data_IF_112208117416
#
_entry.id   IF_112208117416
#
_cell.length_a   1.000
_cell.length_b   1.000
_cell.length_c   1.000
_cell.angle_alpha   90.00
_cell.angle_beta   90.00
_cell.angle_gamma   90.00
#
_symmetry.space_group_name_H-M   'P 1'
#
loop_
_entity.id
_entity.type
_entity.pdbx_description
1 polymer ?
#
# COMPACT_ATOMS: atom_id res chain seq x y z
N UNK A 1 -83.17 -17.01 23.02
CA UNK A 1 -81.89 -16.48 23.15
C UNK A 1 -81.52 -15.58 23.67
N UNK A 2 -81.53 -15.20 24.59
CA UNK A 2 -80.68 -13.45 24.67
C UNK A 2 -79.06 -13.73 24.70
N UNK A 3 -78.70 -13.13 24.26
CA UNK A 3 -77.14 -12.55 24.04
C UNK A 3 -77.38 -11.72 25.23
N UNK A 4 -75.99 -12.01 26.26
CA UNK A 4 -75.97 -11.16 27.20
C UNK A 4 -74.44 -10.26 26.79
N UNK A 5 -75.14 -9.23 25.78
CA UNK A 5 -73.82 -8.23 25.47
C UNK A 5 -73.13 -7.52 26.55
N UNK A 6 -71.96 -7.97 26.80
CA UNK A 6 -70.39 -7.93 28.02
C UNK A 6 -70.55 -6.43 27.54
N UNK A 7 -70.40 -5.72 28.64
CA UNK A 7 -70.00 -4.20 28.76
C UNK A 7 -68.02 -4.38 28.96
N UNK A 8 -67.44 -4.16 27.57
CA UNK A 8 -66.30 -4.34 27.78
C UNK A 8 -66.07 -2.81 28.35
N UNK A 9 -65.27 -2.85 29.80
CA UNK A 9 -65.08 -2.12 30.68
C UNK A 9 -63.75 -0.96 29.97
N UNK A 10 -64.01 0.12 29.58
CA UNK A 10 -63.21 1.36 28.91
C UNK A 10 -61.84 0.93 29.52
N UNK A 11 -60.79 1.13 28.37
CA UNK A 11 -59.40 0.47 28.77
C UNK A 11 -58.93 1.89 29.79
N UNK A 12 -58.94 1.42 31.35
CA UNK A 12 -58.00 2.02 32.19
C UNK A 12 -56.63 2.93 31.49
N UNK A 13 -56.93 4.40 31.12
CA UNK A 13 -55.49 4.90 30.75
C UNK A 13 -54.16 5.10 31.55
N UNK A 14 -53.07 4.71 31.36
CA UNK A 14 -51.90 5.00 32.46
C UNK A 14 -51.59 6.31 32.05
N UNK A 15 -51.11 6.49 33.82
CA UNK A 15 -50.70 7.28 34.37
C UNK A 15 -49.39 7.90 33.90
N UNK A 16 -49.33 9.18 33.94
CA UNK A 16 -48.17 10.24 33.57
C UNK A 16 -46.78 8.60 34.32
N UNK A 17 -46.91 9.02 35.64
CA UNK A 17 -45.61 8.40 36.55
C UNK A 17 -45.66 7.15 35.24
N UNK A 18 -46.40 6.02 35.05
CA UNK A 18 -46.17 4.66 34.37
C UNK A 18 -45.61 4.71 33.14
N UNK A 19 -45.87 5.80 32.52
CA UNK A 19 -45.21 6.21 31.19
C UNK A 19 -43.90 6.65 31.06
N UNK A 20 -43.54 7.37 32.57
CA UNK A 20 -41.99 8.32 32.67
C UNK A 20 -41.32 7.00 32.91
N UNK A 21 -41.67 6.15 34.12
CA UNK A 21 -41.06 4.71 34.37
C UNK A 21 -40.79 4.02 33.37
N UNK A 22 -41.76 3.55 32.85
CA UNK A 22 -41.32 2.62 30.87
C UNK A 22 -40.49 3.32 30.62
N UNK A 23 -40.25 4.56 30.40
CA UNK A 23 -39.18 5.53 29.30
C UNK A 23 -37.97 5.07 30.11
N UNK A 24 -37.65 5.29 31.31
CA UNK A 24 -36.09 5.35 32.26
C UNK A 24 -36.34 4.26 31.99
N UNK A 25 -37.01 2.79 32.13
CA UNK A 25 -36.19 2.00 32.40
C UNK A 25 -36.14 1.27 30.58
N UNK A 26 -36.80 1.90 29.71
CA UNK A 26 -35.87 1.24 28.55
C UNK A 26 -35.31 2.31 28.23
N UNK A 27 -34.74 3.22 28.61
CA UNK A 27 -33.25 3.88 28.21
C UNK A 27 -32.36 3.44 29.09
N UNK A 28 -32.72 2.58 30.26
CA UNK A 28 -31.56 1.83 30.63
C UNK A 28 -31.26 0.86 30.37
N UNK A 29 -32.18 -0.35 29.63
CA UNK A 29 -31.98 -1.36 28.85
C UNK A 29 -30.78 -0.73 27.54
N UNK A 30 -31.20 0.13 26.84
CA UNK A 30 -31.24 0.31 25.43
C UNK A 30 -29.51 0.86 26.24
N UNK A 31 -29.28 1.78 26.86
CA UNK A 31 -27.54 2.08 27.55
C UNK A 31 -26.72 1.13 28.10
N UNK A 32 -27.11 -0.16 28.53
CA UNK A 32 -26.47 -1.54 29.03
C UNK A 32 -26.58 -2.47 27.22
N UNK A 33 -27.49 -2.21 26.55
CA UNK A 33 -27.36 -2.80 25.65
C UNK A 33 -26.31 -2.77 24.00
N UNK A 34 -26.44 -1.26 24.49
CA UNK A 34 -25.45 -0.30 22.97
C UNK A 34 -23.89 -0.63 23.25
N UNK A 35 -23.41 -0.87 24.29
CA UNK A 35 -21.90 -1.19 23.83
C UNK A 35 -21.85 -2.95 23.45
N UNK A 36 -22.72 -3.79 23.91
CA UNK A 36 -22.59 -5.13 23.54
C UNK A 36 -22.93 -5.03 21.89
N UNK A 37 -23.93 -4.10 21.00
CA UNK A 37 -24.44 -3.98 20.05
C UNK A 37 -23.23 -3.19 18.77
N UNK A 38 -22.45 -2.40 19.74
CA UNK A 38 -21.02 -2.08 19.09
C UNK A 38 -19.86 -2.76 19.06
N UNK A 39 -19.54 -3.25 20.16
CA UNK A 39 -18.84 -4.87 19.92
C UNK A 39 -19.28 -5.86 19.04
N UNK A 40 -20.40 -6.20 18.59
CA UNK A 40 -21.10 -7.33 17.86
C UNK A 40 -20.83 -7.18 16.65
N UNK A 41 -20.95 -5.67 16.24
CA UNK A 41 -20.72 -5.31 14.64
C UNK A 41 -19.53 -5.21 14.27
N UNK A 42 -18.88 -4.12 15.58
CA UNK A 42 -17.21 -4.90 15.37
C UNK A 42 -16.72 -6.21 14.64
N UNK A 43 -17.02 -6.76 15.59
CA UNK A 43 -16.65 -8.12 15.17
C UNK A 43 -17.16 -8.81 13.65
N UNK A 44 -18.33 -8.50 13.65
CA UNK A 44 -18.78 -9.09 12.32
C UNK A 44 -18.26 -8.30 11.16
N UNK A 45 -17.84 -7.12 11.37
CA UNK A 45 -17.02 -6.72 10.09
C UNK A 45 -16.09 -6.82 9.95
N UNK A 46 -14.91 -7.14 11.14
CA UNK A 46 -13.86 -7.92 11.16
C UNK A 46 -13.86 -9.23 10.65
N UNK A 47 -14.91 -10.08 10.91
CA UNK A 47 -15.09 -11.34 10.36
C UNK A 47 -15.28 -11.36 8.97
N UNK A 48 -16.09 -10.50 8.60
CA UNK A 48 -16.44 -10.67 7.08
C UNK A 48 -15.04 -10.00 6.32
N UNK A 49 -14.45 -9.17 7.03
CA UNK A 49 -12.88 -9.03 6.25
C UNK A 49 -11.97 -9.76 6.24
N UNK A 50 -12.06 -10.53 7.49
CA UNK A 50 -10.80 -11.90 7.27
C UNK A 50 -11.40 -12.89 6.51
N UNK A 51 -12.44 -13.29 6.35
CA UNK A 51 -12.78 -13.84 5.00
C UNK A 51 -12.74 -13.71 3.62
N UNK A 52 -12.57 -12.36 3.78
CA UNK A 52 -12.32 -11.71 2.13
C UNK A 52 -10.91 -11.44 2.21
N UNK A 53 -9.72 -10.86 2.76
CA UNK A 53 -8.81 -11.20 2.84
C UNK A 53 -8.06 -11.80 2.49
N UNK A 54 -8.52 -13.07 3.36
CA UNK A 54 -8.26 -14.58 3.43
C UNK A 54 -8.76 -15.13 1.81
N UNK A 55 -9.05 -15.03 0.93
CA UNK A 55 -9.52 -14.82 -0.87
C UNK A 55 -8.27 -13.97 -1.25
N UNK A 56 -7.92 -12.77 -0.83
CA UNK A 56 -6.52 -12.48 -1.35
C UNK A 56 -5.34 -13.44 -1.02
N UNK A 57 -5.69 -13.91 -0.27
CA UNK A 57 -4.15 -14.59 0.18
C UNK A 57 -3.91 -16.00 -0.91
N UNK A 58 -5.37 -16.13 -1.71
CA UNK A 58 -5.57 -17.14 -2.63
C UNK A 58 -5.37 -17.06 -3.77
N UNK A 59 -5.94 -15.41 -4.22
CA UNK A 59 -6.07 -14.96 -5.62
C UNK A 59 -4.16 -15.08 -6.39
N UNK A 60 -4.10 -15.25 -7.44
CA UNK A 60 -3.10 -16.10 -8.68
C UNK A 60 -2.26 -14.47 -8.69
N UNK A 61 -3.07 -13.78 -8.37
CA UNK A 61 -2.22 -12.27 -9.25
C UNK A 61 -2.11 -11.31 -7.77
N UNK A 62 -2.16 -11.95 -6.64
CA UNK A 62 -1.77 -11.31 -4.95
C UNK A 62 0.00 -11.76 -5.33
N UNK A 63 0.67 -10.38 -5.12
CA UNK A 63 2.29 -10.95 -4.80
C UNK A 63 2.13 -10.33 -3.10
N UNK A 64 1.76 -9.26 -2.70
CA UNK A 64 2.04 -9.23 -0.99
C UNK A 64 0.84 -8.53 -0.65
N UNK A 65 0.18 -9.29 0.36
CA UNK A 65 -0.79 -8.88 1.43
C UNK A 65 0.00 -8.87 2.82
N UNK A 66 0.00 -7.65 3.22
CA UNK A 66 0.36 -7.46 4.67
C UNK A 66 -0.88 -6.97 5.53
N UNK A 67 -1.31 -8.21 5.90
CA UNK A 67 -3.08 -7.95 6.84
C UNK A 67 -2.97 -7.36 7.86
N UNK A 68 -1.70 -7.47 8.53
CA UNK A 68 -0.98 -6.32 9.83
C UNK A 68 -1.72 -7.49 11.15
N UNK A 69 -3.03 -8.39 11.03
CA UNK A 69 -3.34 -9.29 11.77
C UNK A 69 -2.34 -10.47 12.23
N UNK A 70 -2.01 -10.89 11.33
CA UNK A 70 -1.40 -12.09 12.01
C UNK A 70 -0.03 -11.76 12.49
N UNK A 71 0.38 -10.82 13.25
CA UNK A 71 1.50 -9.94 14.02
C UNK A 71 2.54 -9.68 13.45
N UNK A 72 3.31 -9.62 14.37
CA UNK A 72 4.77 -9.66 14.11
C UNK A 72 5.31 -11.02 14.60
N UNK A 73 6.14 -11.86 13.12
CA UNK A 73 6.51 -12.81 13.59
C UNK A 73 8.20 -12.60 14.03
N UNK A 74 8.53 -13.62 14.89
CA UNK A 74 9.60 -13.68 15.20
C UNK A 74 10.31 -14.81 14.19
N UNK A 75 11.78 -14.43 13.79
CA UNK A 75 12.48 -15.55 13.29
C UNK A 75 12.50 -15.11 11.35
N UNK A 76 12.75 -14.11 10.76
CA UNK A 76 13.18 -14.28 9.53
C UNK A 76 14.51 -15.05 9.50
N UNK A 77 14.83 -15.85 9.42
CA UNK A 77 16.10 -16.49 9.00
C UNK A 77 16.98 -16.54 7.97
N UNK A 78 18.00 -15.66 7.79
CA UNK A 78 18.34 -15.61 6.02
C UNK A 78 18.61 -17.38 5.93
N UNK A 79 18.86 -16.88 4.87
CA UNK A 79 19.12 -18.52 4.16
C UNK A 79 20.97 -18.93 4.46
N UNK A 80 21.82 -17.91 4.50
CA UNK A 80 23.29 -17.68 4.66
C UNK A 80 23.93 -17.41 6.05
N UNK A 81 24.19 -18.02 6.59
CA UNK A 81 25.25 -17.99 7.78
C UNK A 81 25.48 -17.39 9.16
N UNK A 82 23.88 -16.10 8.73
CA UNK A 82 24.41 -15.13 9.88
C UNK A 82 22.72 -15.39 10.37
N UNK A 83 22.73 -15.87 11.83
CA UNK A 83 21.16 -15.62 12.22
C UNK A 83 20.82 -14.31 12.92
N UNK A 84 20.43 -13.72 11.77
CA UNK A 84 19.84 -12.53 11.79
C UNK A 84 18.50 -12.25 12.40
N UNK A 85 18.12 -11.93 13.50
CA UNK A 85 16.79 -11.90 13.44
C UNK A 85 16.32 -10.19 13.40
N UNK A 86 14.75 -10.29 12.53
CA UNK A 86 14.35 -9.17 12.47
C UNK A 86 12.79 -9.43 13.03
N UNK A 87 12.11 -8.37 13.02
CA UNK A 87 10.78 -8.49 12.91
C UNK A 87 10.36 -8.53 12.02
N UNK A 88 9.49 -8.88 11.58
CA UNK A 88 8.68 -9.35 9.96
C UNK A 88 7.22 -9.06 10.40
N UNK A 89 6.87 -8.54 9.37
CA UNK A 89 5.18 -8.65 8.84
C UNK A 89 5.39 -9.87 7.88
N UNK A 90 4.22 -11.20 8.03
CA UNK A 90 4.23 -11.95 7.42
C UNK A 90 3.64 -11.69 5.94
N UNK A 91 3.46 -12.34 4.69
CA UNK A 91 2.85 -11.82 3.41
C UNK A 91 2.28 -13.00 3.43
N UNK A 92 1.12 -12.81 3.63
CA UNK A 92 -0.03 -13.66 3.36
C UNK A 92 -0.67 -14.25 1.82
N UNK A 93 0.04 -13.44 0.87
CA UNK A 93 -0.27 -13.62 -0.43
C UNK A 93 0.34 -15.06 -0.55
N UNK A 94 -0.42 -16.53 -0.54
CA UNK A 94 0.45 -17.96 -0.93
C UNK A 94 0.16 -18.31 -2.09
N UNK A 95 -1.14 -17.62 -2.60
CA UNK A 95 -2.07 -17.95 -3.70
C UNK A 95 -0.85 -17.26 -5.38
N UNK A 96 -0.23 -16.71 -5.12
CA UNK A 96 0.50 -15.82 -6.54
C UNK A 96 1.23 -17.25 -7.14
N UNK A 97 0.78 -17.19 -8.24
CA UNK A 97 1.07 -18.08 -9.49
C UNK A 97 2.37 -17.90 -10.20
N UNK A 98 3.32 -16.27 -9.73
CA UNK A 98 4.40 -16.40 -10.47
C UNK A 98 5.18 -17.41 -10.15
N UNK A 99 6.27 -17.54 -11.86
CA UNK A 99 6.52 -18.15 -11.94
C UNK A 99 8.00 -17.59 -12.80
N UNK A 100 9.38 -17.72 -12.09
CA UNK A 100 10.43 -17.11 -13.34
C UNK A 100 11.71 -17.92 -13.72
N UNK A 101 12.03 -18.61 -14.55
CA UNK A 101 12.91 -19.64 -15.29
C UNK A 101 13.21 -20.39 -13.90
N UNK A 102 11.91 -21.36 -13.81
CA UNK A 102 12.44 -22.79 -12.65
C UNK A 102 12.34 -22.21 -11.28
N UNK A 103 12.28 -20.84 -10.84
CA UNK A 103 11.46 -20.34 -9.85
C UNK A 103 10.08 -20.38 -9.59
N UNK A 104 9.44 -21.11 -8.33
CA UNK A 104 8.27 -20.67 -8.03
C UNK A 104 8.04 -19.80 -6.67
N UNK A 105 6.84 -19.09 -7.27
CA UNK A 105 6.74 -18.12 -6.36
C UNK A 105 6.63 -18.45 -4.94
N UNK A 106 7.28 -18.05 -3.43
CA UNK A 106 7.37 -18.16 -2.21
C UNK A 106 6.59 -17.00 -1.19
N UNK A 107 5.38 -16.87 -0.68
CA UNK A 107 5.48 -15.35 -0.23
C UNK A 107 6.27 -14.84 0.39
N UNK A 108 7.26 -15.55 1.27
CA UNK A 108 7.90 -15.22 2.40
C UNK A 108 9.36 -14.95 1.47
N UNK A 109 9.69 -14.37 0.36
CA UNK A 109 10.80 -14.16 -0.09
C UNK A 109 10.17 -12.61 -0.03
N UNK A 110 9.28 -12.30 0.13
CA UNK A 110 8.44 -10.64 -0.11
C UNK A 110 7.74 -10.58 1.74
N UNK A 111 8.44 -11.07 2.78
CA UNK A 111 7.51 -10.42 3.82
C UNK A 111 8.19 -8.88 4.13
N UNK A 112 7.34 -8.11 4.89
CA UNK A 112 7.87 -6.92 5.11
C UNK A 112 8.84 -7.11 6.63
N UNK A 113 10.04 -6.37 6.30
CA UNK A 113 11.04 -6.24 7.56
C UNK A 113 10.91 -5.05 8.28
N UNK A 114 10.53 -4.91 9.66
CA UNK A 114 10.41 -4.11 10.11
C UNK A 114 11.40 -2.91 10.62
N UNK A 115 11.93 -1.73 9.75
CA UNK A 115 13.17 -1.12 10.02
C UNK A 115 13.09 0.28 10.56
N UNK A 116 14.21 0.72 11.24
CA UNK A 116 14.31 1.68 11.80
C UNK A 116 15.33 2.42 11.18
N UNK A 117 14.43 3.54 10.63
CA UNK A 117 15.24 4.87 9.67
C UNK A 117 16.42 5.83 10.60
N UNK A 118 17.13 5.18 10.84
CA UNK A 118 18.35 6.53 11.96
C UNK A 118 18.85 7.24 11.11
N UNK A 119 18.79 8.86 11.36
CA UNK A 119 19.71 9.89 11.18
C UNK A 119 20.11 10.01 9.41
N UNK A 120 19.36 10.55 8.59
CA UNK A 120 20.31 11.35 7.23
C UNK A 120 20.43 10.31 6.23
N UNK A 121 20.57 8.86 6.28
CA UNK A 121 20.97 8.42 5.18
C UNK A 121 21.10 6.96 5.18
N UNK A 122 20.75 6.24 6.26
CA UNK A 122 21.18 4.66 6.75
C UNK A 122 19.81 3.73 7.30
N UNK A 123 19.47 2.89 6.64
CA UNK A 123 18.61 2.22 7.40
C UNK A 123 19.35 1.10 8.37
N UNK A 124 19.05 1.31 9.40
CA UNK A 124 20.01 -0.03 10.34
C UNK A 124 18.71 -0.56 10.49
N UNK A 125 18.49 -1.81 10.56
CA UNK A 125 18.40 -3.28 10.66
C UNK A 125 18.45 -3.11 11.80
N UNK A 126 17.59 -3.47 13.29
CA UNK A 126 18.60 -4.02 14.33
C UNK A 126 18.73 -5.52 13.79
N UNK A 127 19.77 -5.76 13.91
CA UNK A 127 20.53 -7.62 13.62
C UNK A 127 20.86 -8.00 15.55
N UNK A 128 19.03 -8.43 15.90
CA UNK A 128 19.66 -9.31 17.32
C UNK A 128 20.96 -10.07 16.88
N UNK A 129 22.53 -9.13 17.82
CA UNK A 129 23.09 -9.89 18.02
C UNK A 129 23.15 -10.70 19.64
N UNK A 130 22.96 -11.99 19.79
CA UNK A 130 22.94 -12.78 20.79
C UNK A 130 24.20 -12.55 21.70
N UNK A 131 24.12 -12.26 23.13
CA UNK A 131 23.04 -11.76 23.96
C UNK A 131 22.55 -10.38 23.46
N UNK A 132 20.76 -10.02 24.30
CA UNK A 132 20.47 -9.04 24.06
C UNK A 132 20.64 -8.04 24.99
N UNK A 133 21.86 -7.35 24.83
CA UNK A 133 22.10 -6.01 26.17
C UNK A 133 21.92 -4.53 25.32
N UNK A 134 21.51 -4.80 24.13
CA UNK A 134 21.20 -3.29 23.47
C UNK A 134 20.27 -3.51 22.46
N UNK A 135 18.60 -3.60 23.27
CA UNK A 135 17.80 -4.03 22.27
C UNK A 135 16.72 -2.63 22.19
N UNK A 136 17.19 -1.81 21.02
CA UNK A 136 16.24 -0.87 19.97
C UNK A 136 15.50 -1.46 19.43
N UNK A 137 14.44 -1.95 20.50
CA UNK A 137 13.27 -2.50 19.84
C UNK A 137 12.63 -1.66 18.52
N UNK A 138 12.27 -2.00 17.26
CA UNK A 138 11.69 -1.30 15.89
C UNK A 138 10.21 -1.06 16.78
N UNK A 139 10.52 0.33 17.09
CA UNK A 139 9.21 0.95 17.77
C UNK A 139 7.77 1.36 16.91
N UNK A 140 8.01 0.74 15.57
CA UNK A 140 6.95 0.42 15.01
C UNK A 140 5.68 -0.76 15.78
N UNK A 141 5.27 0.25 17.14
CA UNK A 141 4.26 -0.74 17.71
C UNK A 141 3.21 -1.40 17.05
N UNK A 142 2.47 -2.68 16.60
CA UNK A 142 1.63 -2.93 16.50
C UNK A 142 0.50 -2.53 17.10
N UNK A 143 -0.14 -1.09 17.30
CA UNK A 143 -0.93 -0.57 17.96
C UNK A 143 -2.49 -1.71 17.72
N UNK A 144 -3.20 -1.81 19.05
CA UNK A 144 -4.36 -2.02 19.44
C UNK A 144 -5.28 -0.92 19.01
N UNK A 145 -6.13 -0.70 17.71
CA UNK A 145 -6.91 0.60 17.33
C UNK A 145 -7.09 0.79 15.82
N UNK A 146 -6.64 -0.79 15.17
CA UNK A 146 -7.25 -0.54 13.81
C UNK A 146 -8.29 -0.43 13.35
N UNK A 147 -9.12 -0.07 12.36
CA UNK A 147 -10.23 0.04 11.96
C UNK A 147 -11.81 -0.85 12.55
N UNK A 148 -11.27 -1.81 13.53
CA UNK A 148 -12.42 -2.22 13.66
C UNK A 148 -12.18 -2.20 15.59
N UNK A 149 -11.45 -1.55 16.17
CA UNK A 149 -11.04 -1.07 17.73
C UNK A 149 -9.82 -2.56 17.77
N UNK A 150 -9.95 -3.30 18.77
CA UNK A 150 -9.65 -4.62 19.47
C UNK A 150 -9.25 -5.34 18.26
N UNK A 151 -10.48 -5.83 17.69
CA UNK A 151 -10.52 -6.81 16.49
C UNK A 151 -9.28 -6.80 15.89
N UNK A 152 -8.72 -5.43 15.11
CA UNK A 152 -7.58 -5.38 14.12
C UNK A 152 -6.61 -4.64 14.58
N UNK A 153 -5.84 -5.08 14.44
CA UNK A 153 -4.41 -4.53 14.35
C UNK A 153 -3.81 -3.21 13.16
N UNK A 154 -3.14 -2.32 13.57
CA UNK A 154 -2.62 -1.58 13.21
C UNK A 154 -1.48 -1.26 13.11
N UNK A 155 -0.33 -1.02 12.15
CA UNK A 155 0.92 -0.55 12.31
C UNK A 155 1.24 0.75 12.69
N UNK A 156 1.75 1.33 13.29
CA UNK A 156 2.38 2.82 13.84
C UNK A 156 3.34 3.08 13.27
N UNK A 157 3.31 4.41 12.08
CA UNK A 157 4.28 5.06 11.86
C UNK A 157 4.38 6.65 12.61
N UNK A 158 5.84 6.61 13.11
CA UNK A 158 5.68 7.78 13.61
C UNK A 158 6.26 9.16 13.43
N UNK A 159 6.88 9.07 12.07
CA UNK A 159 7.59 9.69 11.07
C UNK A 159 8.38 10.15 11.44
N UNK A 160 9.24 9.15 12.13
CA UNK A 160 10.60 9.91 12.70
C UNK A 160 10.98 8.37 12.09
N UNK A 161 11.32 7.02 12.67
CA UNK A 161 11.96 6.17 12.08
C UNK A 161 11.19 5.49 11.52
N UNK A 162 10.11 4.48 11.64
CA UNK A 162 9.10 3.53 11.22
C UNK A 162 8.96 3.64 9.82
N UNK A 163 9.42 2.45 9.59
CA UNK A 163 9.93 2.08 8.04
C UNK A 163 9.57 0.59 7.65
N UNK A 164 8.89 -0.26 6.83
CA UNK A 164 8.77 -1.14 6.48
C UNK A 164 9.50 -1.68 5.01
N UNK A 165 10.37 -2.06 5.19
CA UNK A 165 11.21 -2.70 3.52
C UNK A 165 10.38 -3.89 3.37
N UNK A 166 9.91 -4.37 2.11
CA UNK A 166 9.74 -5.65 1.34
C UNK A 166 10.73 -6.24 1.35
N UNK A 167 11.01 -7.38 2.01
CA UNK A 167 12.24 -8.41 1.59
C UNK A 167 11.87 -8.57 -0.25
N UNK A 168 12.89 -8.84 -1.00
CA UNK A 168 12.89 -8.95 -2.28
C UNK A 168 14.18 -10.06 -2.26
N UNK A 169 13.88 -11.13 -2.65
CA UNK A 169 14.70 -12.60 -3.24
C UNK A 169 15.78 -11.36 -4.15
N UNK A 170 16.61 -11.02 -3.36
CA UNK A 170 17.76 -10.70 -4.38
C UNK A 170 18.61 -11.00 -5.55
N UNK A 171 18.50 -10.13 -6.62
CA UNK A 171 19.27 -11.21 -8.11
C UNK A 171 20.32 -11.21 -7.01
N UNK A 172 21.12 -12.41 -7.13
CA UNK A 172 22.25 -12.55 -6.31
C UNK A 172 23.44 -12.72 -8.12
N UNK A 173 22.84 -12.12 -9.13
CA UNK A 173 23.41 -12.68 -10.54
C UNK A 173 24.00 -11.33 -11.25
N UNK A 174 25.31 -10.76 -11.21
CA UNK A 174 25.47 -9.65 -11.26
C UNK A 174 26.40 -9.24 -13.27
N UNK A 175 25.38 -10.19 -13.52
CA UNK A 175 25.46 -10.10 -15.33
C UNK A 175 23.91 -10.40 -16.38
N UNK A 176 22.56 -9.87 -15.70
CA UNK A 176 22.00 -9.59 -16.16
C UNK A 176 21.05 -8.57 -17.31
N UNK A 177 21.84 -8.65 -18.28
CA UNK A 177 21.19 -7.88 -19.47
C UNK A 177 19.56 -7.47 -19.28
N UNK A 178 19.44 -5.98 -18.76
CA UNK A 178 17.90 -5.65 -18.31
C UNK A 178 17.25 -4.95 -19.60
N UNK A 179 16.58 -6.20 -20.00
CA UNK A 179 15.51 -5.64 -21.00
C UNK A 179 14.06 -5.28 -20.60
N UNK A 180 13.58 -4.07 -20.40
CA UNK A 180 12.28 -3.51 -19.87
C UNK A 180 11.96 -3.45 -21.17
N UNK A 181 10.15 -3.84 -21.19
CA UNK A 181 9.36 -3.26 -21.91
C UNK A 181 8.87 -1.24 -21.47
N UNK A 182 9.19 -0.26 -22.49
CA UNK A 182 9.30 0.81 -22.57
C UNK A 182 7.75 0.83 -23.35
N UNK A 183 7.24 1.96 -23.26
CA UNK A 183 6.52 2.33 -24.23
C UNK A 183 7.05 3.31 -24.41
N UNK A 184 7.12 3.97 -25.80
CA UNK A 184 7.36 5.03 -26.62
C UNK A 184 6.66 6.09 -27.00
N UNK A 185 7.23 7.19 -27.29
CA UNK A 185 6.50 8.40 -27.69
C UNK A 185 5.24 8.14 -28.63
N UNK A 186 5.37 7.21 -29.31
CA UNK A 186 4.25 6.59 -30.29
C UNK A 186 3.54 6.27 -29.39
N UNK A 187 3.48 5.51 -28.30
CA UNK A 187 2.33 4.85 -27.55
C UNK A 187 2.71 3.20 -27.94
N UNK A 188 3.69 2.74 -28.27
CA UNK A 188 4.15 1.57 -28.88
C UNK A 188 4.91 0.85 -27.93
N UNK A 189 4.79 -0.34 -27.76
CA UNK A 189 5.94 -1.23 -26.83
C UNK A 189 7.03 -1.88 -27.27
N UNK A 190 8.20 -1.13 -27.22
CA UNK A 190 9.74 -1.27 -27.26
C UNK A 190 10.16 -1.90 -26.08
N UNK A 191 11.02 -3.35 -26.42
CA UNK A 191 12.15 -3.55 -25.96
C UNK A 191 13.33 -2.12 -25.62
N UNK A 192 13.49 -2.13 -23.98
CA UNK A 192 14.55 -1.33 -24.09
C UNK A 192 15.98 -2.14 -23.97
N UNK A 193 17.03 -1.97 -24.25
CA UNK A 193 18.34 -2.69 -23.73
C UNK A 193 19.45 -1.24 -23.09
N UNK A 194 19.97 -1.94 -21.84
CA UNK A 194 21.18 -1.02 -22.10
C UNK A 194 22.43 -1.83 -22.70
N UNK A 195 22.63 -1.28 -23.10
CA UNK A 195 24.32 -2.02 -23.75
C UNK A 195 25.59 -1.33 -22.78
N UNK A 196 25.68 -2.15 -22.08
CA UNK A 196 26.90 -2.56 -20.95
C UNK A 196 28.54 -1.70 -21.58
N UNK A 197 28.53 -2.27 -22.70
CA UNK A 197 29.89 -1.84 -23.64
C UNK A 197 29.88 0.16 -24.00
N UNK A 198 29.03 0.58 -24.23
CA UNK A 198 28.38 1.58 -24.97
C UNK A 198 28.20 2.68 -23.88
N UNK A 199 27.73 2.44 -22.62
CA UNK A 199 26.72 2.33 -21.59
C UNK A 199 25.70 3.75 -21.95
N UNK A 200 24.66 2.60 -23.28
CA UNK A 200 23.46 3.61 -23.72
C UNK A 200 23.07 2.86 -23.89
N UNK A 201 21.36 3.62 -23.82
CA UNK A 201 19.66 2.64 -23.62
C UNK A 201 19.61 2.80 -25.46
N UNK A 202 19.53 1.16 -26.05
CA UNK A 202 18.88 1.32 -27.32
C UNK A 202 17.91 0.18 -27.19
N UNK A 203 16.86 1.10 -27.76
CA UNK A 203 15.33 0.14 -27.74
C UNK A 203 15.40 -0.57 -29.14
N UNK A 204 14.87 -1.37 -28.85
CA UNK A 204 14.21 -2.45 -29.86
C UNK A 204 12.65 -3.21 -30.40
N UNK A 205 12.14 -3.43 -31.25
CA UNK A 205 11.13 -3.49 -31.55
C UNK A 205 10.63 -5.08 -30.95
N UNK A 206 11.70 -5.74 -30.39
CA UNK A 206 11.98 -7.62 -30.26
C UNK A 206 11.67 -7.01 -28.53
N UNK A 207 10.20 -7.48 -28.13
CA UNK A 207 9.89 -7.62 -27.12
C UNK A 207 10.30 -9.02 -26.13
N UNK A 208 10.38 -9.96 -27.06
CA UNK A 208 11.01 -11.13 -26.67
C UNK A 208 12.16 -11.74 -26.10
N UNK A 209 13.00 -10.53 -25.87
CA UNK A 209 13.83 -9.98 -25.03
C UNK A 209 13.96 -9.28 -24.09
N UNK A 210 12.51 -8.91 -22.99
CA UNK A 210 11.97 -8.41 -21.80
C UNK A 210 12.29 -9.48 -20.67
N UNK A 211 13.44 -8.88 -19.77
CA UNK A 211 13.94 -10.17 -19.00
C UNK A 211 12.82 -11.12 -18.39
N UNK A 212 12.80 -12.37 -18.51
CA UNK A 212 12.06 -13.35 -17.86
C UNK A 212 12.30 -13.58 -16.52
N UNK A 213 13.32 -13.08 -15.92
CA UNK A 213 13.86 -13.35 -14.44
C UNK A 213 12.94 -12.01 -13.56
N UNK A 214 12.30 -11.07 -14.22
CA UNK A 214 11.70 -10.28 -13.66
C UNK A 214 10.84 -10.76 -11.95
N UNK A 215 11.54 -10.28 -10.85
CA UNK A 215 10.23 -10.70 -9.70
C UNK A 215 8.50 -10.59 -9.70
N UNK A 216 8.05 -10.95 -8.16
CA UNK A 216 6.98 -10.90 -8.41
C UNK A 216 6.31 -8.79 -8.47
N UNK A 217 6.81 -8.71 -8.02
CA UNK A 217 6.79 -7.36 -7.57
C UNK A 217 7.55 -6.22 -8.30
N UNK A 218 7.69 -6.66 -9.52
CA UNK A 218 8.90 -6.02 -10.87
C UNK A 218 7.85 -5.31 -11.79
N UNK A 219 7.42 -4.38 -11.81
CA UNK A 219 6.73 -3.99 -12.77
C UNK A 219 7.36 -3.33 -13.90
N UNK A 220 7.01 -3.49 -15.15
CA UNK A 220 7.56 -3.06 -16.09
C UNK A 220 6.40 -1.74 -16.40
N UNK A 221 6.44 -1.20 -17.49
CA UNK A 221 5.43 0.02 -18.22
C UNK A 221 4.23 -0.91 -19.00
N UNK A 222 4.07 -2.31 -19.19
CA UNK A 222 2.98 -3.06 -19.24
C UNK A 222 2.92 -3.89 -18.36
N UNK A 223 3.34 -4.06 -17.49
CA UNK A 223 2.62 -4.91 -16.32
C UNK A 223 1.09 -4.02 -15.72
N UNK A 224 -0.14 -4.09 -15.79
CA UNK A 224 -0.92 -3.36 -15.05
C UNK A 224 -0.38 -4.25 -13.33
N UNK A 225 -1.11 -3.49 -12.62
CA UNK A 225 -0.87 -3.57 -11.41
C UNK A 225 -2.15 -2.69 -10.23
N UNK A 226 -2.10 -3.81 -9.04
CA UNK A 226 -2.82 -2.85 -8.09
C UNK A 226 -2.51 -2.69 -6.48
N UNK A 227 -2.72 -1.55 -6.31
CA UNK A 227 -1.96 -1.43 -4.68
C UNK A 227 -3.24 -0.93 -4.06
N UNK A 228 -3.48 -1.21 -2.88
CA UNK A 228 -4.60 -0.97 -1.74
C UNK A 228 -4.10 -1.33 -0.56
N UNK A 229 -4.00 0.27 -0.19
CA UNK A 229 -3.67 0.03 1.46
C UNK A 229 -4.60 1.14 2.34
N UNK A 230 -5.18 1.02 3.84
CA UNK A 230 -5.93 1.85 4.41
C UNK A 230 -4.64 2.58 5.49
N UNK A 231 -5.01 4.06 5.42
CA UNK A 231 -4.08 4.98 6.13
C UNK A 231 -5.17 5.78 7.25
N UNK A 232 -4.51 5.69 7.92
CA UNK A 232 -5.39 6.92 9.13
C UNK A 232 -4.04 8.18 9.59
N UNK A 233 -4.31 9.14 9.34
CA UNK A 233 -3.45 10.17 10.01
C UNK A 233 -3.79 10.41 11.46
N UNK A 234 -2.68 10.98 12.13
CA UNK A 234 -2.61 11.43 13.54
C UNK A 234 -2.92 12.37 13.21
N UNK A 235 -2.21 13.07 13.10
CA UNK A 235 -2.15 14.52 12.65
C UNK A 235 -2.23 15.25 11.25
N UNK A 236 -2.94 15.99 10.87
CA UNK A 236 -2.98 16.57 9.10
C UNK A 236 -1.52 16.62 8.81
N UNK A 237 -1.14 16.08 7.67
CA UNK A 237 0.39 16.07 7.43
C UNK A 237 0.78 17.35 6.88
N UNK A 238 2.09 17.81 8.08
CA UNK A 238 2.75 19.32 8.19
C UNK A 238 3.73 19.30 6.54
N UNK A 239 4.01 18.27 5.77
CA UNK A 239 4.85 18.26 5.05
C UNK A 239 4.44 16.79 3.81
N UNK A 240 5.13 16.93 3.09
CA UNK A 240 5.37 15.53 2.07
C UNK A 240 5.29 13.97 3.10
N UNK A 241 4.69 13.33 3.09
CA UNK A 241 5.05 11.89 3.69
C UNK A 241 4.40 10.76 2.58
N UNK A 242 5.49 9.72 2.61
CA UNK A 242 5.26 9.16 1.40
C UNK A 242 4.75 8.02 2.47
N UNK A 243 3.62 7.35 1.85
CA UNK A 243 2.57 5.85 2.05
C UNK A 243 3.27 4.69 1.70
N UNK A 244 3.79 4.52 0.41
CA UNK A 244 4.72 3.58 -0.14
C UNK A 244 5.32 4.11 -1.22
N UNK A 245 6.46 3.35 -1.68
CA UNK A 245 6.95 3.77 -3.31
C UNK A 245 8.02 2.28 -3.39
N UNK A 246 8.42 2.22 -4.06
CA UNK A 246 9.37 1.02 -5.03
C UNK A 246 10.40 2.09 -5.47
N UNK A 247 11.29 2.45 -5.17
CA UNK A 247 12.55 3.31 -5.83
C UNK A 247 13.15 2.31 -6.93
N UNK A 248 13.87 3.30 -8.62
CA UNK A 248 14.40 1.90 -8.81
C UNK A 248 15.99 2.70 -9.03
N UNK A 249 16.63 2.45 -8.15
CA UNK A 249 18.18 2.91 -8.26
C UNK A 249 19.10 3.38 -9.18
N UNK A 250 19.80 4.73 -8.70
CA UNK A 250 21.01 5.11 -9.54
C UNK A 250 20.79 5.60 -11.04
N UNK A 251 19.94 7.03 -10.79
CA UNK A 251 20.39 8.01 -11.68
C UNK A 251 20.59 9.27 -11.07
N UNK A 252 21.80 8.76 -11.01
CA UNK A 252 22.88 10.00 -9.98
C UNK A 252 22.59 11.45 -11.18
N UNK A 253 21.54 12.03 -9.99
CA UNK A 253 21.21 13.80 -10.53
C UNK A 253 19.77 14.03 -10.06
N UNK A 254 19.12 13.53 -9.58
CA UNK A 254 17.31 13.78 -8.82
C UNK A 254 18.35 14.33 -7.62
N UNK A 255 17.62 15.37 -7.06
CA UNK A 255 17.63 16.50 -6.13
C UNK A 255 16.56 16.68 -5.19
N UNK A 256 15.45 16.32 -5.62
CA UNK A 256 14.53 16.43 -4.91
C UNK A 256 13.10 15.27 -4.92
N UNK A 257 12.20 14.87 -4.24
CA UNK A 257 11.02 14.33 -4.93
C UNK A 257 10.32 15.33 -5.32
N UNK A 258 9.52 14.68 -6.65
CA UNK A 258 9.04 15.62 -8.14
C UNK A 258 9.80 16.79 -9.04
N UNK A 259 11.00 15.81 -8.90
CA UNK A 259 12.20 16.81 -10.01
C UNK A 259 12.14 15.94 -11.08
N UNK A 260 11.77 16.35 -12.45
CA UNK A 260 11.01 15.81 -13.82
C UNK A 260 12.01 15.03 -14.19
N UNK A 261 12.77 14.36 -14.06
CA UNK A 261 14.48 14.68 -15.16
C UNK A 261 14.44 13.63 -15.20
N UNK A 262 14.34 12.43 -14.18
CA UNK A 262 14.50 10.86 -14.48
C UNK A 262 13.97 10.05 -13.57
N UNK A 263 13.05 9.17 -14.01
CA UNK A 263 12.41 8.59 -13.56
C UNK A 263 13.02 7.84 -12.15
N UNK A 264 12.99 7.94 -10.92
CA UNK A 264 13.72 7.63 -9.52
C UNK A 264 12.38 6.76 -8.88
N UNK A 265 11.26 5.98 -9.09
CA UNK A 265 10.60 5.37 -8.47
C UNK A 265 9.89 4.43 -9.61
N UNK A 266 9.92 3.34 -9.37
CA UNK A 266 8.62 2.35 -10.63
C UNK A 266 7.10 2.80 -10.11
N UNK A 267 6.87 3.24 -8.74
CA UNK A 267 5.93 3.63 -8.56
C UNK A 267 6.03 3.91 -7.44
N UNK A 268 5.27 5.14 -6.77
CA UNK A 268 5.34 5.51 -5.29
C UNK A 268 3.93 6.53 -5.43
N UNK A 269 3.30 6.81 -3.81
CA UNK A 269 2.37 7.65 -3.90
C UNK A 269 2.90 8.46 -2.11
N UNK A 270 2.67 9.28 -2.31
CA UNK A 270 3.00 10.66 -1.44
C UNK A 270 1.55 12.04 -1.47
N UNK A 271 1.81 12.20 -0.06
CA UNK A 271 0.72 13.32 -0.03
C UNK A 271 1.34 14.63 -0.42
N UNK A 272 0.60 15.42 -1.44
CA UNK A 272 1.05 16.61 -1.57
C UNK A 272 0.33 17.82 -0.74
N UNK A 273 0.36 18.23 0.67
CA UNK A 273 -0.44 19.03 1.49
C UNK A 273 -0.20 20.16 1.20
N UNK A 274 -1.70 21.21 1.26
CA UNK A 274 -1.56 22.38 0.90
C UNK A 274 -2.42 23.12 2.12
N UNK A 275 -2.07 22.81 2.71
CA UNK A 275 -2.65 23.91 4.64
C UNK A 275 -3.62 22.40 5.24
N UNK A 276 -4.52 23.16 4.20
CA UNK A 276 -5.83 22.12 5.03
C UNK A 276 -6.39 21.12 4.06
N UNK A 277 -6.22 20.97 2.86
CA UNK A 277 -6.99 19.80 1.62
C UNK A 277 -5.69 19.71 0.92
N UNK A 278 -5.06 18.54 0.04
CA UNK A 278 -3.99 17.91 -0.81
C UNK A 278 -4.73 17.27 -1.48
N UNK A 279 -3.58 16.71 -2.55
CA UNK A 279 -3.76 15.59 -3.14
C UNK A 279 -3.09 14.22 -2.69
N UNK A 280 -3.21 12.89 -3.05
CA UNK A 280 -2.24 11.45 -3.20
C UNK A 280 -1.29 11.78 -4.65
N UNK A 281 0.04 12.13 -4.77
CA UNK A 281 0.48 12.57 -5.73
C UNK A 281 1.19 10.95 -6.28
N UNK A 282 1.29 10.68 -7.49
CA UNK A 282 1.95 8.84 -7.72
C UNK A 282 2.54 9.26 -8.87
N UNK A 283 4.10 8.72 -8.82
CA UNK A 283 4.46 8.76 -9.58
C UNK A 283 4.90 7.13 -10.12
N UNK A 284 5.29 7.22 -11.27
CA UNK A 284 5.02 5.51 -12.11
C UNK A 284 5.84 5.82 -12.74
N UNK A 285 7.07 5.86 -12.76
CA UNK A 285 8.65 6.09 -13.56
C UNK A 285 8.72 7.61 -13.84
N UNK A 286 8.88 7.78 -15.52
CA UNK A 286 8.66 9.13 -15.88
C UNK A 286 7.26 9.86 -15.48
N UNK A 287 6.24 9.08 -15.09
CA UNK A 287 5.13 9.25 -15.18
C UNK A 287 4.65 10.25 -13.83
N UNK A 288 4.66 11.43 -14.32
CA UNK A 288 3.78 12.32 -12.89
C UNK A 288 2.26 12.33 -12.83
N UNK A 289 1.21 11.55 -11.84
CA UNK A 289 0.18 11.80 -12.31
C UNK A 289 -0.32 12.75 -10.55
N UNK A 290 -0.50 13.78 -10.35
CA UNK A 290 -1.34 15.06 -9.50
C UNK A 290 -2.89 15.08 -9.24
N UNK A 291 -3.59 14.36 -8.52
CA UNK A 291 -4.83 14.63 -8.94
C UNK A 291 -5.12 16.03 -8.32
N UNK A 292 -6.36 16.34 -8.60
CA UNK A 292 -6.45 17.83 -8.30
C UNK A 292 -6.35 18.23 -6.68
N UNK A 293 -6.22 19.37 -6.53
CA UNK A 293 -5.81 19.84 -5.62
C UNK A 293 -6.76 19.90 -4.42
N UNK A 294 -7.40 19.41 -3.33
CA UNK A 294 -9.07 19.60 -2.87
C UNK A 294 -9.22 18.20 -3.38
N UNK A 295 -8.60 16.98 -3.63
CA UNK A 295 -9.30 15.85 -4.05
C UNK A 295 -9.15 14.70 -2.27
N UNK A 296 -8.58 15.52 -1.81
CA UNK A 296 -8.26 14.65 0.02
C UNK A 296 -8.42 15.83 0.96
N UNK A 297 -9.37 15.70 1.94
CA UNK A 297 -9.37 16.43 3.35
C UNK A 297 -8.32 15.76 4.41
N UNK A 298 -7.70 16.15 4.25
CA UNK A 298 -6.08 16.21 5.36
C UNK A 298 -6.63 15.90 7.00
N UNK A 299 -7.89 16.55 7.27
CA UNK A 299 -8.29 16.92 8.62
C UNK A 299 -9.17 15.83 9.22
N UNK A 300 -9.30 14.92 8.15
CA UNK A 300 -10.46 14.24 8.37
C UNK A 300 -9.68 12.76 8.46
N UNK A 301 -9.47 12.71 9.66
CA UNK A 301 -8.39 11.68 10.95
C UNK A 301 -8.84 10.44 10.94
N UNK A 302 -10.18 9.90 9.92
CA UNK A 302 -10.81 8.97 9.61
C UNK A 302 -9.59 7.64 9.23
N UNK A 303 -10.28 6.72 9.25
CA UNK A 303 -9.24 5.83 7.84
C UNK A 303 -9.79 5.77 6.97
N UNK A 304 -9.10 5.94 5.69
CA UNK A 304 -8.91 6.37 4.54
C UNK A 304 -8.59 4.82 3.46
N UNK A 305 -9.35 4.38 2.78
CA UNK A 305 -8.53 3.57 1.81
C UNK A 305 -8.23 4.60 0.98
N UNK A 306 -6.40 3.97 0.44
CA UNK A 306 -6.12 4.80 -0.85
C UNK A 306 -5.99 3.60 -1.59
N UNK A 307 -5.84 3.41 -3.04
CA UNK A 307 -5.59 2.58 -3.91
C UNK A 307 -5.13 3.16 -5.09
N UNK A 308 -3.60 2.70 -5.70
CA UNK A 308 -3.11 3.20 -6.56
C UNK A 308 -3.70 1.85 -7.95
N UNK A 309 -3.79 2.41 -8.83
CA UNK A 309 -4.51 1.46 -10.10
C UNK A 309 -3.47 1.56 -11.44
N UNK A 310 -2.99 0.74 -12.12
CA UNK A 310 -2.22 0.85 -13.18
C UNK A 310 -3.00 0.03 -13.90
N UNK A 311 -3.38 0.30 -15.71
CA UNK A 311 -4.14 -0.22 -16.55
C UNK A 311 -3.17 -0.42 -17.45
N UNK A 312 -3.02 -1.60 -18.11
CA UNK A 312 -2.71 -1.98 -19.63
C UNK A 312 -3.23 -3.33 -19.71
N UNK A 313 -3.57 -3.08 -21.18
CA UNK A 313 -3.10 -2.30 -22.40
C UNK A 313 -4.14 -0.91 -22.09
N UNK A 314 -3.57 0.51 -22.39
CA UNK A 314 -4.88 1.58 -22.11
C UNK A 314 -5.80 1.23 -22.79
N UNK A 315 -7.12 1.40 -22.28
CA UNK A 315 -8.49 1.48 -23.00
C UNK A 315 -8.32 2.34 -24.16
N UNK A 316 -8.84 1.56 -25.04
CA UNK A 316 -8.66 2.57 -26.59
C UNK A 316 -9.50 3.50 -26.68
N UNK A 317 -8.54 4.82 -27.26
CA UNK A 317 -8.96 6.13 -26.98
C UNK A 317 -8.38 7.10 -26.09
N UNK A 318 -7.55 6.19 -24.93
CA UNK A 318 -6.91 6.63 -24.23
C UNK A 318 -5.62 7.04 -24.30
N UNK A 319 -5.31 8.48 -23.78
CA UNK A 319 -3.49 8.43 -23.74
C UNK A 319 -3.15 7.31 -23.00
N UNK A 320 -1.91 6.72 -23.22
CA UNK A 320 -1.13 6.59 -22.65
C UNK A 320 -1.04 6.83 -20.69
N UNK A 321 -1.14 7.94 -20.59
CA UNK A 321 -1.40 8.33 -18.71
C UNK A 321 -2.57 7.94 -18.18
N UNK A 322 -3.39 7.85 -19.26
CA UNK A 322 -5.15 7.38 -18.52
C UNK A 322 -5.16 6.26 -18.01
N UNK A 323 -4.20 5.32 -17.51
CA UNK A 323 -3.95 4.07 -17.29
C UNK A 323 -3.83 3.91 -16.00
N UNK A 324 -3.16 5.07 -15.34
CA UNK A 324 -3.11 5.48 -13.79
C UNK A 324 -4.20 6.13 -13.32
N UNK A 325 -5.26 5.37 -11.77
CA UNK A 325 -6.11 5.73 -11.60
C UNK A 325 -5.78 5.63 -9.62
N UNK A 326 -6.52 6.62 -9.34
CA UNK A 326 -5.93 6.96 -7.75
C UNK A 326 -7.76 6.70 -7.48
N UNK A 327 -7.94 5.50 -6.43
CA UNK A 327 -9.38 5.83 -5.30
C UNK A 327 -8.82 5.94 -4.13
N UNK A 328 -10.07 6.88 -3.61
CA UNK A 328 -10.42 6.95 -2.23
C UNK A 328 -11.68 6.64 -1.45
N UNK A 329 -11.54 5.50 -0.42
CA UNK A 329 -12.93 5.13 -0.28
C UNK A 329 -13.57 4.27 -0.77
N UNK A 330 -13.24 3.44 -1.72
CA UNK A 330 -13.71 2.39 -3.05
C UNK A 330 -14.09 3.80 -3.96
N UNK A 331 -14.02 4.98 -4.16
CA UNK A 331 -14.07 6.10 -5.16
C UNK A 331 -13.11 6.68 -6.23
N UNK A 332 -13.22 6.65 -7.28
CA UNK A 332 -12.45 6.88 -8.38
C UNK A 332 -11.92 8.52 -8.05
N UNK A 333 -10.67 8.91 -8.29
CA UNK A 333 -10.79 10.20 -8.61
C UNK A 333 -10.47 10.41 -9.50
N UNK A 334 -11.68 11.22 -10.23
CA UNK A 334 -11.86 12.19 -11.53
C UNK A 334 -10.65 13.41 -11.93
N UNK A 335 -10.48 13.32 -13.03
CA UNK A 335 -9.35 14.50 -13.48
C UNK A 335 -7.97 14.66 -13.34
N UNK A 336 -7.34 13.60 -12.38
CA UNK A 336 -5.89 13.35 -12.61
C UNK A 336 -5.40 14.43 -13.60
N UNK A 337 -4.70 15.70 -13.47
CA UNK A 337 -4.18 16.39 -13.94
C UNK A 337 -3.19 15.85 -15.02
N UNK A 338 -3.41 16.23 -16.52
CA UNK A 338 -2.97 15.43 -17.79
C UNK A 338 -1.20 15.39 -16.87
N UNK A 339 -0.32 14.14 -17.11
CA UNK A 339 1.36 14.09 -16.61
C UNK A 339 1.83 15.50 -16.57
N UNK A 340 2.86 16.18 -16.71
CA UNK A 340 3.46 17.34 -16.51
C UNK A 340 4.27 17.21 -17.81
N UNK A 341 4.45 15.93 -18.23
CA UNK A 341 5.22 15.53 -19.14
C UNK A 341 4.66 14.89 -21.11
N UNK A 342 4.65 15.81 -21.46
CA UNK A 342 4.29 15.46 -22.84
C UNK A 342 4.65 14.59 -23.70
N UNK A 343 6.11 14.32 -23.27
CA UNK A 343 6.93 13.26 -24.21
C UNK A 343 6.64 11.79 -23.92
N UNK A 344 5.73 10.99 -24.09
CA UNK A 344 5.12 9.91 -23.87
C UNK A 344 5.58 8.75 -24.12
N UNK A 345 6.57 8.81 -23.27
CA UNK A 345 7.24 7.72 -23.33
C UNK A 345 7.65 7.22 -21.41
N UNK A 346 7.20 5.85 -20.74
CA UNK A 346 7.40 5.20 -19.97
C UNK A 346 9.19 4.76 -20.17
N UNK A 347 9.45 4.93 -19.09
CA UNK A 347 11.24 4.03 -19.24
C UNK A 347 10.92 3.62 -17.87
N UNK A 348 10.96 2.69 -17.12
CA UNK A 348 10.97 1.98 -15.64
C UNK A 348 12.32 1.94 -15.14
N UNK A 349 13.15 2.26 -15.98
CA UNK A 349 14.27 2.78 -15.40
C UNK A 349 15.67 3.20 -16.83
N UNK A 350 15.69 3.90 -16.35
CA UNK A 350 17.05 4.70 -17.19
C UNK A 350 18.62 4.12 -17.07
N UNK A 351 18.64 3.33 -15.62
CA UNK A 351 20.42 2.99 -15.41
C UNK A 351 19.54 1.10 -14.83
N UNK A 352 20.94 0.63 -15.72
CA UNK A 352 20.66 -0.96 -15.15
C UNK A 352 21.86 -1.39 -13.76
N UNK A 353 22.50 -0.79 -13.32
CA UNK A 353 23.26 -0.57 -11.93
C UNK A 353 21.83 -0.48 -10.79
N UNK A 354 21.18 -0.05 -11.51
CA UNK A 354 19.94 0.53 -10.12
C UNK A 354 18.58 -0.60 -10.01
N UNK A 355 18.39 -1.37 -10.88
CA UNK A 355 17.53 -2.36 -9.99
C UNK A 355 17.67 -3.24 -9.51
N UNK A 356 19.39 -3.49 -9.08
CA UNK A 356 19.81 -4.51 -8.32
C UNK A 356 20.10 -3.87 -6.61
N UNK A 357 19.24 -2.39 -6.69
CA UNK A 357 18.85 -1.41 -5.47
C UNK A 357 17.32 -1.45 -5.50
N UNK A 358 16.36 -2.09 -6.85
CA UNK A 358 15.05 -1.66 -6.08
C UNK A 358 14.73 -2.15 -4.65
N UNK A 359 14.08 -0.98 -4.75
CA UNK A 359 13.59 -0.99 -2.97
C UNK A 359 12.13 -0.26 -2.78
N UNK A 360 11.55 -1.93 -2.04
CA UNK A 360 9.91 -1.24 -1.58
C UNK A 360 9.94 -0.81 -0.39
N UNK A 361 9.57 0.27 -0.17
CA UNK A 361 9.10 0.82 1.22
C UNK A 361 7.99 1.38 1.06
N UNK A 362 7.33 1.08 2.81
CA UNK A 362 6.31 1.21 3.18
C UNK A 362 6.63 2.38 4.27
N UNK A 363 5.53 4.19 4.20
CA UNK A 363 5.65 4.82 5.66
C UNK A 363 7.50 5.74 4.91
N UNK A 364 7.82 5.77 4.00
CA UNK A 364 9.20 6.57 4.07
C UNK A 364 9.45 6.34 2.25
N UNK A 365 10.09 7.23 2.20
CA UNK A 365 10.17 7.67 0.75
C UNK A 365 12.10 7.12 0.42
N UNK A 366 12.27 5.95 -0.36
CA UNK A 366 13.91 5.75 -0.08
C UNK A 366 14.61 6.49 -1.29
N UNK A 367 15.62 7.48 -0.64
CA UNK A 367 16.45 8.23 -1.20
C UNK A 367 17.71 7.60 -1.76
N UNK A 368 18.05 7.36 -3.01
CA UNK A 368 19.59 7.39 -3.29
C UNK A 368 20.79 8.36 -2.73
N UNK A 369 21.35 8.57 -1.77
CA UNK A 369 22.39 9.68 -2.09
C UNK A 369 23.39 9.46 -2.68
N UNK A 370 23.72 10.12 -3.72
CA UNK A 370 25.26 10.39 -4.85
C UNK A 370 26.40 10.49 -3.73
N UNK A 371 26.74 8.86 -4.56
CA UNK A 371 28.30 8.44 -4.17
C UNK A 371 28.78 7.43 -2.88
N UNK A 372 27.14 6.86 -2.58
CA UNK A 372 27.33 5.55 -1.73
C UNK A 372 25.97 4.53 -1.89
N UNK A 373 26.22 3.62 -1.33
CA UNK A 373 25.54 2.33 -1.29
C UNK A 373 24.35 2.63 -0.41
N UNK A 374 23.96 4.20 0.38
CA UNK A 374 23.28 4.06 1.27
C UNK A 374 22.23 5.12 0.83
N UNK A 375 21.08 4.10 1.35
CA UNK A 375 19.56 5.10 1.13
C UNK A 375 19.29 5.97 2.37
N UNK A 376 18.58 7.26 1.39
CA UNK A 376 18.47 7.91 3.36
C UNK A 376 16.77 8.03 2.84
N UNK A 377 16.02 8.23 3.90
CA UNK A 377 14.77 7.71 4.15
C UNK A 377 14.06 9.19 4.60
N UNK A 378 13.45 9.98 3.24
CA UNK A 378 12.38 11.10 3.24
C UNK A 378 11.19 11.20 3.36
N UNK A 379 10.61 12.08 3.67
CA UNK A 379 8.90 12.32 3.17
C UNK A 379 8.30 10.89 4.49
N UNK A 380 8.90 10.91 5.47
CA UNK A 380 8.22 9.74 6.56
C UNK A 380 6.95 9.61 6.90
N UNK A 381 6.23 8.96 6.90
CA UNK A 381 4.52 9.22 7.13
C UNK A 381 4.84 8.99 8.63
N UNK A 382 3.61 9.47 9.00
CA UNK A 382 3.07 9.43 10.10
C UNK A 382 1.49 9.18 10.58
N UNK A 383 1.07 8.20 11.14
CA UNK A 383 -0.04 7.48 11.15
C UNK A 383 -0.40 6.40 11.23
N UNK A 384 -1.06 5.35 11.09
CA UNK A 384 -1.73 3.90 11.47
C UNK A 384 -1.90 3.71 10.01
N UNK A 385 -1.32 2.58 9.21
CA UNK A 385 -1.33 1.68 8.29
C UNK A 385 -1.65 0.61 8.97
N UNK A 386 -3.04 0.09 8.01
CA UNK A 386 -3.96 -0.86 8.17
C UNK A 386 -3.41 -2.01 6.52
N UNK A 387 -3.44 -2.91 6.45
CA UNK A 387 -3.15 -3.65 5.12
C UNK A 387 -2.35 -3.08 4.25
N UNK A 388 -1.28 -3.75 3.23
CA UNK A 388 -0.69 -3.22 2.05
C UNK A 388 -0.81 -4.69 1.49
N UNK A 389 -1.77 -4.36 0.36
CA UNK A 389 -1.65 -5.23 -0.43
C UNK A 389 -1.38 -4.72 -2.18
N UNK A 390 -0.63 -5.71 -2.48
CA UNK A 390 -0.10 -5.77 -4.68
C UNK A 390 -0.79 -6.68 -5.12
N UNK A 391 -1.41 -6.79 -6.14
CA UNK A 391 -1.83 -7.29 -7.57
C UNK A 391 -1.17 -7.38 -8.53
N UNK A 392 -0.73 -8.07 -9.50
CA UNK A 392 -0.31 -7.92 -10.67
C UNK A 392 -1.15 -7.93 -11.88
N UNK A 393 -2.67 -7.82 -11.49
CA UNK A 393 -3.69 -7.11 -12.34
C UNK A 393 -3.77 -5.76 -12.25
N UNK A 394 -4.83 -4.72 -13.27
CA UNK A 394 -5.75 -3.67 -12.92
C UNK A 394 -6.78 -4.31 -11.76
N UNK A 395 -7.45 -4.53 -10.95
CA UNK A 395 -8.25 -4.32 -10.24
C UNK A 395 -9.54 -3.18 -10.71
N UNK A 396 -11.19 -3.87 -11.10
CA UNK A 396 -11.92 -3.04 -11.71
C UNK A 396 -12.38 -2.68 -10.84
N UNK A 397 -13.01 -1.50 -11.26
CA UNK A 397 -13.49 0.05 -10.31
C UNK A 397 -14.57 -1.04 -9.58
N UNK A 398 -15.04 -2.00 -9.18
CA UNK A 398 -16.40 -2.71 -8.28
C UNK A 398 -15.31 -3.74 -7.84
N UNK A 399 -14.24 -4.11 -7.89
CA UNK A 399 -13.49 -4.71 -7.34
C UNK A 399 -12.95 -3.75 -6.02
N UNK A 400 -12.87 -2.59 -6.44
CA UNK A 400 -11.90 -1.45 -6.01
C UNK A 400 -12.82 -1.49 -4.78
N UNK A 401 -14.28 -0.88 -5.03
CA UNK A 401 -15.37 -0.71 -4.09
C UNK A 401 -15.65 -1.70 -3.45
N UNK A 402 -15.64 -2.79 -3.93
CA UNK A 402 -15.77 -4.24 -3.14
C UNK A 402 -14.96 -4.40 -1.93
N UNK A 403 -13.36 -4.01 -2.08
CA UNK A 403 -12.24 -3.97 -1.11
C UNK A 403 -12.66 -3.08 0.03
N UNK A 404 -13.10 -1.92 -0.33
CA UNK A 404 -13.99 -0.60 0.52
C UNK A 404 -14.62 -1.12 1.07
N UNK A 405 -15.53 -1.82 1.10
CA UNK A 405 -17.03 -2.01 1.60
C UNK A 405 -17.12 -3.14 2.32
N UNK A 406 -15.99 -4.09 1.77
CA UNK A 406 -15.71 -5.34 2.95
C UNK A 406 -14.62 -4.53 4.49
N UNK A 407 -13.87 -3.48 3.70
CA UNK A 407 -12.80 -2.83 4.58
C UNK A 407 -13.35 -1.51 5.48
N UNK A 408 -14.35 -0.88 5.13
CA UNK A 408 -14.33 0.41 6.13
C UNK A 408 -15.56 0.14 7.34
N UNK A 409 -14.84 1.09 8.32
CA UNK A 409 -15.43 1.09 9.65
C UNK A 409 -16.89 0.87 9.79
#
# INVERSE_FOLDING_TARGET
MNAKMRKLSSPQAFTLIEILMVTVITMVLFGMLMPGLKESRARAKFIRWYGYNQQWNRDTDCVVNYNFQDGKKSTFQRPSSSSLWVDTLRNGAEGCDWAAKGRTYNARDYDGLLCKATGGSSLSYQIYQDPPTNSIRVTGEMKTGGRWGWYKQALNFDGQNTVVRVSDPKYVTNSIIWNDAVINSSGDVVGAYYDYTNGTMTTSSDVSKVDPMRDALDFSAVDPFTIVTWIKFETPPSSMQAIYARECGGVSGHKSPGDPATASSQYDMFTDFNGTTGSFDVELSTLVCTPPAGSIDFKNTNWQQVVLRYTYPTPAGASAYRAIDVFINGKKISGLGGASYTSGSIIVSGNPIGRAGSLTTLGGYPWYGYGGYTYSYQCKFKGLMDEFVVFKRALSDKEVQGTFDMGSE
#
